data_IF_656407127986
#
_entry.id   IF_656407127986
#
_cell.length_a   1.000
_cell.length_b   1.000
_cell.length_c   1.000
_cell.angle_alpha   90.00
_cell.angle_beta   90.00
_cell.angle_gamma   90.00
#
_symmetry.space_group_name_H-M   'P 1'
#
loop_
_entity.id
_entity.type
_entity.pdbx_description
1 polymer ?
#
# COMPACT_ATOMS: atom_id res chain seq x y z
N UNK A 1 21.43 12.11 -8.91
CA UNK A 1 22.87 11.33 -8.71
C UNK A 1 23.03 9.68 -9.34
N UNK A 2 24.46 9.93 -9.76
CA UNK A 2 23.78 8.46 -10.83
C UNK A 2 25.23 7.68 -9.98
N UNK A 3 24.47 6.25 -9.40
CA UNK A 3 25.50 5.40 -8.55
C UNK A 3 25.93 4.32 -9.32
N UNK A 4 26.62 4.58 -9.98
CA UNK A 4 27.60 3.86 -10.92
C UNK A 4 28.30 2.67 -10.99
N UNK A 5 29.23 3.09 -9.57
CA UNK A 5 29.89 1.98 -8.44
C UNK A 5 28.85 1.40 -7.76
N UNK A 6 27.87 1.09 -8.17
CA UNK A 6 26.78 0.03 -6.94
C UNK A 6 25.26 0.58 -7.18
N UNK A 7 25.31 -0.49 -8.21
CA UNK A 7 24.03 -0.49 -8.53
C UNK A 7 22.65 -0.65 -7.16
N UNK A 8 21.59 -0.13 -7.26
CA UNK A 8 20.75 -0.06 -6.31
C UNK A 8 19.48 -0.31 -6.85
N UNK A 9 18.93 -1.20 -6.19
CA UNK A 9 17.50 -1.17 -6.13
C UNK A 9 16.49 -0.16 -6.02
N UNK A 10 15.46 0.50 -7.10
CA UNK A 10 15.30 1.52 -7.42
C UNK A 10 14.07 1.25 -6.00
N UNK A 11 13.55 2.46 -4.95
CA UNK A 11 12.52 2.38 -3.94
C UNK A 11 12.25 3.87 -4.32
N UNK A 12 10.57 4.42 -4.24
CA UNK A 12 10.49 4.91 -4.56
C UNK A 12 9.05 5.22 -3.17
N UNK A 13 9.03 6.45 -2.66
CA UNK A 13 7.79 6.86 -1.64
C UNK A 13 6.69 7.96 -2.12
N UNK A 14 5.67 7.44 -1.92
CA UNK A 14 4.65 8.79 -2.78
C UNK A 14 3.15 8.56 -2.12
N UNK A 15 2.82 9.38 -1.73
CA UNK A 15 1.13 9.72 -1.60
C UNK A 15 0.42 10.29 -3.12
N UNK A 16 -0.79 9.87 -3.05
CA UNK A 16 -1.86 10.20 -3.86
C UNK A 16 -2.69 11.41 -2.90
N UNK A 17 -2.58 12.96 -3.61
CA UNK A 17 -3.77 13.55 -2.74
C UNK A 17 -4.69 13.09 -3.06
N UNK A 18 -5.81 13.40 -1.76
CA UNK A 18 -6.71 13.06 -1.19
C UNK A 18 -6.92 10.94 -0.63
N UNK A 19 -6.13 10.55 -0.68
CA UNK A 19 -6.18 9.28 -0.96
C UNK A 19 -5.42 8.62 0.14
N UNK A 20 -6.13 7.77 1.26
CA UNK A 20 -4.91 7.10 2.20
C UNK A 20 -4.05 6.12 1.63
N UNK A 21 -2.56 6.17 2.30
CA UNK A 21 -1.74 4.85 1.85
C UNK A 21 -2.40 3.81 1.75
N UNK A 22 -3.04 2.95 2.50
CA UNK A 22 -3.60 1.73 2.64
C UNK A 22 -4.51 1.27 1.58
N UNK A 23 -5.44 2.64 1.33
CA UNK A 23 -6.61 2.66 0.33
C UNK A 23 -5.57 2.12 -1.03
N UNK A 24 -4.72 3.37 -1.14
CA UNK A 24 -4.46 2.88 -2.73
C UNK A 24 -2.98 1.70 -2.60
N UNK A 25 -2.37 0.83 -1.66
CA UNK A 25 -2.38 -0.29 -1.83
C UNK A 25 -3.06 -1.15 -2.09
N UNK A 26 -4.59 -1.53 -1.33
CA UNK A 26 -5.23 -2.45 -1.97
C UNK A 26 -6.03 -2.04 -2.62
N UNK A 27 -6.02 -0.84 -3.04
CA UNK A 27 -6.74 -1.08 -5.20
C UNK A 27 -5.43 -1.54 -5.73
N UNK A 28 -3.90 -1.07 -5.97
CA UNK A 28 -3.11 -1.66 -6.44
C UNK A 28 -2.82 -2.70 -6.56
N UNK A 29 -3.13 -3.66 -5.34
CA UNK A 29 -3.08 -5.31 -4.72
C UNK A 29 -4.85 -6.01 -5.70
N UNK A 30 -5.37 -5.47 -5.46
CA UNK A 30 -6.79 -6.14 -6.08
C UNK A 30 -7.41 -6.23 -7.30
N UNK A 31 -6.88 -4.51 -7.99
CA UNK A 31 -7.29 -4.73 -9.62
C UNK A 31 -6.32 -5.01 -10.38
N UNK A 32 -4.83 -4.34 -9.94
CA UNK A 32 -3.80 -4.10 -10.71
C UNK A 32 -2.84 -5.44 -10.77
N UNK A 33 -2.73 -6.33 -9.16
CA UNK A 33 -2.04 -7.25 -9.28
C UNK A 33 -0.39 -6.64 -8.97
N UNK A 34 -0.60 -5.57 -8.27
CA UNK A 34 0.68 -5.24 -7.64
C UNK A 34 0.92 -4.87 -6.40
N UNK A 35 1.42 -5.53 -5.40
CA UNK A 35 1.89 -5.46 -4.50
C UNK A 35 2.56 -3.99 -4.14
N UNK A 36 2.57 -3.72 -2.97
CA UNK A 36 2.98 -2.32 -2.53
C UNK A 36 3.55 -2.85 -0.91
N UNK A 37 4.44 -1.99 -0.34
CA UNK A 37 4.66 -1.92 1.24
C UNK A 37 4.01 -0.67 1.66
N UNK A 38 2.96 -0.56 2.83
CA UNK A 38 2.32 0.71 3.17
C UNK A 38 2.41 0.87 4.37
N UNK A 39 2.95 1.84 5.16
CA UNK A 39 2.74 1.89 6.85
C UNK A 39 3.56 3.32 7.35
N UNK A 40 3.18 3.47 8.27
CA UNK A 40 4.29 4.13 9.11
C UNK A 40 5.32 3.93 8.95
N UNK A 41 6.38 4.23 8.36
CA UNK A 41 7.78 3.64 8.43
C UNK A 41 8.60 4.27 9.41
N UNK A 42 9.49 3.36 9.97
CA UNK A 42 10.29 3.99 11.86
C UNK A 42 11.13 4.78 11.76
N UNK A 43 10.98 5.74 10.22
CA UNK A 43 11.50 7.15 10.67
C UNK A 43 10.39 8.24 10.76
N UNK A 44 9.31 7.90 11.98
CA UNK A 44 8.46 8.78 12.23
C UNK A 44 8.78 10.15 12.26
N UNK A 45 9.48 11.07 12.54
CA UNK A 45 10.12 12.79 11.81
C UNK A 45 9.99 13.09 10.73
N UNK A 46 10.55 11.93 9.60
CA UNK A 46 10.72 12.63 8.08
C UNK A 46 9.11 12.60 7.61
N UNK A 47 8.22 10.73 7.80
CA UNK A 47 7.05 10.58 7.79
C UNK A 47 5.93 11.97 8.20
N UNK A 48 6.05 12.47 9.08
CA UNK A 48 5.60 13.60 10.01
C UNK A 48 5.61 15.11 8.83
N UNK A 49 6.95 15.00 8.57
CA UNK A 49 7.17 16.39 8.24
C UNK A 49 6.71 16.54 6.62
N UNK A 50 7.20 15.34 5.67
CA UNK A 50 6.00 15.27 4.72
C UNK A 50 4.32 15.19 4.62
N UNK A 51 3.99 14.74 5.85
CA UNK A 51 2.33 15.09 5.94
C UNK A 51 2.03 16.17 6.51
N UNK A 52 2.69 16.96 6.98
CA UNK A 52 2.58 18.90 6.97
C UNK A 52 2.41 18.94 6.22
N UNK A 53 2.85 19.46 5.00
CA UNK A 53 2.24 19.37 3.56
C UNK A 53 0.57 19.54 3.37
N UNK A 54 -0.13 18.48 4.24
CA UNK A 54 -0.96 17.90 3.63
C UNK A 54 -2.01 17.77 4.58
N UNK A 55 -1.84 17.37 5.82
CA UNK A 55 -2.22 17.51 7.27
C UNK A 55 -1.68 17.91 8.79
N UNK A 56 -0.69 19.13 8.06
CA UNK A 56 -0.63 20.14 9.68
C UNK A 56 -1.89 19.75 10.66
N UNK A 57 -3.09 20.33 10.46
CA UNK A 57 -4.03 20.56 11.81
C UNK A 57 -4.37 19.07 12.35
N UNK A 58 -4.48 18.42 11.43
CA UNK A 58 -4.94 16.90 12.00
C UNK A 58 -3.29 16.74 12.70
N UNK A 59 -2.40 16.56 12.31
CA UNK A 59 -1.16 16.20 13.24
C UNK A 59 -1.12 17.21 14.90
N UNK A 60 -1.13 18.40 14.38
CA UNK A 60 -1.23 19.61 15.43
C UNK A 60 -2.27 18.85 17.04
N UNK A 61 -3.61 18.04 16.10
CA UNK A 61 -4.67 18.18 16.98
C UNK A 61 -4.11 16.48 17.56
N UNK A 62 -3.57 15.29 17.13
CA UNK A 62 -2.88 14.05 17.27
C UNK A 62 -1.96 14.70 18.44
N UNK A 63 -0.72 15.59 17.83
CA UNK A 63 -0.18 16.03 19.04
C UNK A 63 -0.63 16.22 20.29
N UNK A 64 -1.66 17.21 20.43
CA UNK A 64 -2.46 17.70 21.74
C UNK A 64 -3.34 16.98 22.15
N UNK A 65 -3.64 15.88 21.79
CA UNK A 65 -4.00 14.51 22.67
C UNK A 65 -3.09 13.69 22.92
N UNK A 66 -2.03 13.55 23.04
CA UNK A 66 -0.99 12.87 23.30
C UNK A 66 -1.36 11.36 22.84
N UNK A 67 -2.19 11.16 21.39
CA UNK A 67 -2.18 10.53 20.32
C UNK A 67 -0.94 9.61 20.13
N UNK A 68 -0.50 8.56 21.28
CA UNK A 68 0.72 7.50 21.16
C UNK A 68 0.89 6.59 19.93
N UNK A 69 -0.59 6.00 19.44
CA UNK A 69 -0.61 4.92 18.67
C UNK A 69 -1.11 5.65 17.56
N UNK A 70 -0.26 5.30 16.40
CA UNK A 70 -0.14 6.15 14.94
C UNK A 70 -0.69 5.21 14.23
N UNK A 71 -1.24 3.95 14.71
CA UNK A 71 -1.88 2.87 14.13
C UNK A 71 -3.15 3.24 13.50
N UNK A 72 -3.69 4.20 14.57
CA UNK A 72 -5.46 4.41 14.49
C UNK A 72 -5.80 5.30 13.04
N UNK A 73 -4.62 5.76 12.96
CA UNK A 73 -5.09 6.98 11.92
C UNK A 73 -4.53 6.70 10.38
N UNK A 74 -5.46 6.75 9.23
CA UNK A 74 -5.08 5.75 8.00
C UNK A 74 -4.19 6.57 7.50
N UNK A 75 -4.15 7.84 7.18
CA UNK A 75 -3.63 9.23 6.15
C UNK A 75 -2.03 9.35 6.83
N UNK A 76 -1.71 8.08 8.17
CA UNK A 76 -1.03 8.26 8.75
C UNK A 76 0.76 7.34 8.01
N UNK A 77 1.33 7.75 7.21
CA UNK A 77 1.69 6.39 6.36
C UNK A 77 2.18 7.04 4.60
N UNK A 78 2.89 6.54 3.95
CA UNK A 78 2.93 6.35 2.80
C UNK A 78 3.29 5.15 1.70
N UNK A 79 3.13 4.84 1.00
CA UNK A 79 3.03 4.14 -0.18
C UNK A 79 4.41 3.81 -0.70
N UNK A 80 5.36 2.83 -0.56
CA UNK A 80 7.02 2.55 -1.04
C UNK A 80 6.80 1.60 -1.91
N UNK A 81 6.99 1.63 -3.26
CA UNK A 81 7.05 0.83 -4.50
C UNK A 81 8.99 0.45 -4.51
N UNK A 82 9.34 -0.54 -4.69
CA UNK A 82 10.56 -1.38 -4.46
C UNK A 82 10.43 -2.30 -5.98
N UNK A 83 11.50 -1.80 -6.87
CA UNK A 83 11.97 -2.52 -8.01
C UNK A 83 13.08 -3.12 -7.64
N UNK A 84 12.67 -4.75 -7.98
CA UNK A 84 13.51 -5.54 -8.23
C UNK A 84 14.32 -5.80 -9.82
N UNK A 85 15.64 -7.04 -9.39
CA UNK A 85 16.09 -7.04 -10.59
C UNK A 85 15.42 -8.10 -11.61
N UNK A 86 14.20 -8.27 -11.27
CA UNK A 86 13.38 -8.80 -11.97
C UNK A 86 12.12 -7.73 -12.52
N UNK A 87 12.32 -6.76 -12.39
CA UNK A 87 11.19 -5.61 -12.87
C UNK A 87 11.68 -5.58 -14.57
N UNK A 88 10.93 -5.43 -15.24
CA UNK A 88 11.08 -4.60 -16.45
C UNK A 88 10.50 -3.43 -17.28
N UNK A 89 10.89 -2.58 -18.10
CA UNK A 89 10.16 -1.22 -18.25
C UNK A 89 8.43 -1.48 -18.82
N UNK A 90 8.34 -2.61 -18.78
CA UNK A 90 6.89 -2.74 -19.22
C UNK A 90 6.00 -3.09 -17.75
N UNK A 91 6.45 -3.06 -17.01
CA UNK A 91 6.02 -3.51 -15.46
C UNK A 91 6.08 -1.86 -14.61
N UNK A 92 7.33 -1.47 -14.86
CA UNK A 92 6.89 0.70 -14.89
C UNK A 92 5.58 1.02 -15.11
N UNK A 93 5.62 0.78 -16.61
CA UNK A 93 4.26 1.62 -17.71
C UNK A 93 2.80 0.79 -16.95
N UNK A 94 2.91 -0.63 -16.68
CA UNK A 94 1.96 -0.87 -16.13
C UNK A 94 1.72 -0.45 -14.53
N UNK A 95 2.64 -0.30 -13.75
CA UNK A 95 2.85 0.38 -12.72
C UNK A 95 2.13 2.10 -12.88
N UNK A 96 2.50 2.40 -13.93
CA UNK A 96 2.27 4.35 -13.96
C UNK A 96 1.19 4.41 -14.45
N UNK A 97 0.34 3.22 -15.97
CA UNK A 97 -0.94 3.28 -15.97
C UNK A 97 -1.83 2.99 -15.03
N UNK A 98 -1.69 2.01 -13.81
CA UNK A 98 -2.04 1.86 -12.68
C UNK A 98 -2.69 2.79 -11.62
N UNK A 99 -1.78 3.93 -11.42
CA UNK A 99 -1.78 5.28 -10.51
C UNK A 99 -2.66 5.75 -11.09
N UNK A 100 -2.42 6.47 -12.43
CA UNK A 100 -3.06 6.98 -13.34
C UNK A 100 -4.83 6.46 -13.34
N UNK A 101 -5.25 5.44 -13.60
CA UNK A 101 -6.15 4.94 -13.31
C UNK A 101 -6.71 4.94 -12.01
N UNK A 102 -5.94 4.94 -10.93
CA UNK A 102 -6.41 5.18 -9.57
C UNK A 102 -6.68 6.41 -9.26
N UNK A 103 -5.67 7.72 -10.08
CA UNK A 103 -6.33 8.79 -9.93
C UNK A 103 -7.79 9.56 -10.31
N UNK A 104 -8.12 8.80 -11.46
CA UNK A 104 -9.12 9.04 -12.33
C UNK A 104 -10.21 9.35 -11.75
N UNK A 105 -10.11 7.87 -11.18
CA UNK A 105 -11.44 7.13 -10.61
C UNK A 105 -11.54 7.16 -9.03
N UNK A 106 -10.75 7.78 -8.21
CA UNK A 106 -10.44 7.82 -6.89
C UNK A 106 -11.42 7.73 -5.87
N UNK A 107 -12.94 8.91 -6.36
CA UNK A 107 -14.42 8.48 -5.89
C UNK A 107 -14.87 7.02 -6.15
N UNK A 108 -14.95 6.35 -7.13
CA UNK A 108 -15.63 5.00 -7.46
C UNK A 108 -14.73 3.89 -6.75
N UNK A 109 -13.92 3.96 -6.78
CA UNK A 109 -12.52 3.01 -5.92
C UNK A 109 -12.65 3.41 -4.18
N UNK A 110 -12.86 4.56 -3.77
CA UNK A 110 -13.02 4.41 -2.35
C UNK A 110 -14.34 4.19 -1.91
N UNK A 111 -15.28 4.09 -3.22
CA UNK A 111 -16.75 3.72 -2.78
C UNK A 111 -17.23 2.34 -2.39
N UNK A 112 -15.65 1.34 -2.81
CA UNK A 112 -15.81 -0.12 -2.81
C UNK A 112 -15.27 -0.38 -1.47
N UNK A 113 -14.75 0.16 -0.97
CA UNK A 113 -13.81 -0.12 0.51
C UNK A 113 -14.28 0.35 1.77
N UNK A 114 -14.30 -0.60 2.62
CA UNK A 114 -13.93 -0.37 3.73
C UNK A 114 -12.92 -0.52 4.85
N UNK A 115 -12.49 0.28 6.17
CA UNK A 115 -11.93 -0.03 6.86
C UNK A 115 -12.50 -1.31 8.04
N UNK A 116 -11.26 -1.63 8.50
CA UNK A 116 -11.41 -3.27 9.41
C UNK A 116 -11.41 -2.26 11.21
N UNK A 117 -11.30 -3.25 12.08
CA UNK A 117 -10.82 -2.49 13.03
C UNK A 117 -9.25 -2.99 13.35
N UNK A 118 -8.55 -2.97 12.65
CA UNK A 118 -6.98 -2.75 12.38
C UNK A 118 -6.85 -1.78 11.55
N UNK A 119 -7.34 -1.15 11.01
CA UNK A 119 -7.15 0.12 10.08
C UNK A 119 -6.80 -0.21 8.79
N UNK A 120 -7.10 -1.34 8.09
CA UNK A 120 -6.91 -1.89 6.90
C UNK A 120 -8.11 -1.55 6.44
N UNK A 121 -7.80 -1.67 4.97
CA UNK A 121 -8.74 -1.45 3.78
C UNK A 121 -9.35 -2.59 3.56
N UNK A 122 -10.58 -3.30 3.45
CA UNK A 122 -10.58 -4.28 2.96
C UNK A 122 -12.01 -4.22 1.84
N UNK A 123 -12.15 -4.73 0.17
CA UNK A 123 -12.74 -4.63 -0.48
C UNK A 123 -13.95 -5.85 0.05
N UNK A 124 -15.53 -4.29 -0.39
CA UNK A 124 -16.70 -4.99 0.33
C UNK A 124 -17.29 -6.42 -0.22
N UNK A 125 -17.07 -6.66 -1.35
CA UNK A 125 -17.64 -7.66 -2.16
C UNK A 125 -16.30 -8.52 -2.43
N UNK A 126 -14.96 -8.62 -2.45
CA UNK A 126 -13.96 -9.33 -3.31
C UNK A 126 -13.36 -10.24 -1.96
N UNK A 127 -13.50 -11.69 -1.80
CA UNK A 127 -13.13 -12.44 -0.48
C UNK A 127 -12.18 -13.21 -1.16
N UNK A 128 -10.95 -12.90 -0.69
CA UNK A 128 -10.04 -13.94 -1.09
C UNK A 128 -9.73 -14.75 0.07
N UNK A 129 -10.18 -16.51 -0.29
CA UNK A 129 -9.86 -17.16 0.78
C UNK A 129 -8.61 -17.82 0.44
N UNK A 130 -7.32 -17.41 1.26
CA UNK A 130 -6.17 -18.28 1.22
C UNK A 130 -6.25 -20.17 1.65
N UNK A 131 -7.35 -20.50 1.87
CA UNK A 131 -7.78 -21.65 2.38
C UNK A 131 -7.86 -22.75 0.83
N UNK A 132 -8.52 -21.72 0.34
CA UNK A 132 -9.02 -21.63 -1.17
C UNK A 132 -8.13 -22.14 -2.11
N UNK A 133 -7.20 -21.82 -2.27
CA UNK A 133 -5.71 -21.46 -3.03
C UNK A 133 -4.34 -22.35 -2.26
N UNK A 134 -4.47 -22.41 -1.57
CA UNK A 134 -3.10 -22.79 -0.84
C UNK A 134 -3.91 -24.02 0.03
N UNK A 135 -4.69 -24.88 -0.20
CA UNK A 135 -4.55 -25.65 1.06
C UNK A 135 -3.20 -27.08 0.82
N UNK A 136 -2.25 -26.82 1.89
CA UNK A 136 -1.27 -27.68 2.06
C UNK A 136 -2.11 -28.96 2.11
N UNK A 137 -3.25 -29.17 2.91
CA UNK A 137 -3.98 -30.46 3.34
C UNK A 137 -4.16 -31.22 1.81
N UNK A 138 -4.79 -30.27 1.13
CA UNK A 138 -4.96 -31.10 -0.24
C UNK A 138 -4.13 -31.21 -0.84
N UNK A 139 -2.97 -30.30 -1.17
CA UNK A 139 -1.67 -30.86 -1.66
C UNK A 139 -1.08 -32.13 -1.48
N UNK A 140 -0.69 -31.92 -0.19
CA UNK A 140 -0.32 -33.38 0.56
C UNK A 140 -0.97 -34.54 0.38
N UNK A 141 -2.54 -34.58 0.31
CA UNK A 141 -3.26 -35.58 -0.09
C UNK A 141 -2.92 -36.02 -1.90
N UNK A 142 -2.68 -34.72 -2.22
CA UNK A 142 -2.74 -35.15 -3.77
C UNK A 142 -1.64 -35.90 -4.01
N UNK A 143 -0.22 -35.64 -3.50
CA UNK A 143 1.23 -36.18 -3.74
C UNK A 143 1.33 -37.33 -3.11
N UNK A 144 0.03 -37.84 -1.54
CA UNK A 144 0.32 -39.45 -1.08
C UNK A 144 -0.50 -40.40 -1.90
N UNK A 145 -1.01 -39.95 -3.59
CA UNK A 145 -1.79 -40.46 -4.00
C UNK A 145 -1.25 -40.80 -5.50
N UNK A 146 -0.42 -40.44 -5.83
CA UNK A 146 0.87 -40.68 -6.52
C UNK A 146 2.07 -41.59 -5.94
#
# INVERSE_FOLDING_TARGET
>A
GSTDNCPRAGTISFNIKQLNHGLVAAILNDYFNIAVRNECFCAHPYVEKMLELTHRIQIYKARAKNITNWHTEPWMGMVRVSFGIYNIPSDVDHFIHALKDIISKQVEYASHYTINDHGDYEHKTFQFSCNEYFSLSQNVQDELRH
#
